data_IF_161993762202
#
_entry.id   IF_161993762202
#
_cell.length_a   1.000
_cell.length_b   1.000
_cell.length_c   1.000
_cell.angle_alpha   90.00
_cell.angle_beta   90.00
_cell.angle_gamma   90.00
#
_symmetry.space_group_name_H-M   'P 1'
#
loop_
_entity.id
_entity.type
_entity.pdbx_description
1 polymer ?
#
# COMPACT_ATOMS: atom_id res chain seq x y z
N UNK A 1 -38.98 0.23 -2.43
CA UNK A 1 -38.38 0.18 -4.12
C UNK A 1 -36.89 0.94 -3.99
N UNK A 2 -36.06 0.15 -4.94
CA UNK A 2 -34.67 1.00 -4.99
C UNK A 2 -34.65 1.76 -6.32
N UNK A 3 -34.68 2.73 -6.23
CA UNK A 3 -34.46 3.63 -7.57
C UNK A 3 -33.51 2.57 -8.74
N UNK A 4 -34.12 2.28 -9.61
CA UNK A 4 -32.99 2.11 -10.98
C UNK A 4 -32.28 2.60 -11.51
N UNK A 5 -31.01 2.97 -10.67
CA UNK A 5 -30.02 3.85 -10.98
C UNK A 5 -29.50 3.47 -12.22
N UNK A 6 -29.55 4.19 -13.63
CA UNK A 6 -28.50 3.37 -14.85
C UNK A 6 -27.53 3.20 -13.96
N UNK A 7 -26.75 2.28 -14.52
CA UNK A 7 -25.06 2.32 -14.18
C UNK A 7 -24.16 3.64 -14.88
N UNK A 8 -23.65 4.34 -14.14
CA UNK A 8 -22.69 5.45 -14.99
C UNK A 8 -22.26 4.55 -16.19
N UNK A 9 -22.26 5.29 -17.09
CA UNK A 9 -21.48 5.17 -18.75
C UNK A 9 -20.28 4.86 -18.01
N UNK A 10 -19.60 3.57 -18.42
CA UNK A 10 -17.99 3.40 -18.39
C UNK A 10 -17.16 4.71 -18.62
N UNK A 11 -17.53 5.51 -17.88
CA UNK A 11 -15.97 6.81 -18.30
C UNK A 11 -14.85 6.02 -18.55
N UNK A 12 -14.00 6.49 -19.86
CA UNK A 12 -12.99 6.21 -19.71
C UNK A 12 -11.76 6.58 -19.40
N UNK A 13 -12.49 7.43 -18.14
CA UNK A 13 -11.75 8.07 -16.86
C UNK A 13 -10.91 7.13 -16.23
N UNK A 14 -9.57 6.90 -16.77
CA UNK A 14 -8.72 6.34 -15.52
C UNK A 14 -8.99 6.64 -14.49
N UNK A 15 -9.03 6.14 -13.30
CA UNK A 15 -9.02 6.58 -12.02
C UNK A 15 -7.79 7.52 -11.64
N UNK A 16 -8.52 8.77 -11.07
CA UNK A 16 -7.93 9.80 -11.13
C UNK A 16 -6.95 9.67 -9.64
N UNK A 17 -5.86 9.41 -9.77
CA UNK A 17 -5.01 9.00 -8.39
C UNK A 17 -5.13 10.76 -7.54
N UNK A 18 -5.06 11.59 -7.92
CA UNK A 18 -5.48 13.02 -7.25
C UNK A 18 -6.57 13.32 -6.97
N UNK A 19 -7.60 12.38 -7.03
CA UNK A 19 -8.73 12.92 -6.39
C UNK A 19 -9.37 11.99 -5.25
N UNK A 20 -8.40 11.20 -5.19
CA UNK A 20 -8.51 10.61 -3.75
C UNK A 20 -8.98 11.44 -2.36
N UNK A 21 -9.89 11.05 -0.87
CA UNK A 21 -9.98 11.12 0.16
C UNK A 21 -9.80 9.51 0.90
N UNK A 22 -8.74 9.68 1.72
CA UNK A 22 -9.00 8.94 3.00
C UNK A 22 -9.63 9.22 3.81
N UNK A 23 -10.37 7.90 4.79
CA UNK A 23 -11.82 8.47 5.56
C UNK A 23 -11.06 7.02 6.01
N UNK A 24 -11.91 6.75 7.60
CA UNK A 24 -11.33 5.88 9.01
C UNK A 24 -12.88 6.07 9.61
N UNK A 25 -12.90 4.68 10.07
CA UNK A 25 -13.99 4.34 10.99
C UNK A 25 -13.62 3.53 11.57
N UNK A 26 -13.52 3.61 13.10
CA UNK A 26 -13.55 2.41 13.77
C UNK A 26 -14.39 1.71 14.81
N UNK A 27 -13.88 0.81 15.14
CA UNK A 27 -14.84 -0.10 16.38
C UNK A 27 -13.90 -0.66 17.53
N UNK A 28 -14.95 -0.53 18.55
CA UNK A 28 -14.55 -1.50 19.69
C UNK A 28 -14.48 -2.84 19.95
N UNK A 29 -15.27 -3.29 19.30
CA UNK A 29 -15.81 -4.62 19.61
C UNK A 29 -16.14 -5.33 18.13
N UNK A 30 -15.89 -4.90 16.83
CA UNK A 30 -16.06 -5.07 15.81
C UNK A 30 -17.60 -5.35 14.95
N UNK A 31 -18.24 -5.39 15.60
CA UNK A 31 -19.69 -5.17 15.31
C UNK A 31 -20.70 -3.64 14.73
N UNK A 32 -19.45 -3.23 15.69
CA UNK A 32 -20.71 -1.60 15.70
C UNK A 32 -19.70 -0.88 15.29
N UNK A 33 -19.59 0.25 14.45
CA UNK A 33 -18.57 1.11 13.67
C UNK A 33 -19.15 2.22 13.77
N UNK A 34 -18.05 3.65 14.28
CA UNK A 34 -18.13 4.60 14.05
C UNK A 34 -18.51 5.44 12.80
N UNK A 35 -19.01 6.57 12.79
CA UNK A 35 -19.54 7.28 11.85
C UNK A 35 -18.15 7.72 10.89
N UNK A 36 -17.68 7.24 9.67
CA UNK A 36 -16.72 7.47 8.47
C UNK A 36 -16.10 9.33 8.83
N UNK A 37 -15.04 9.08 9.52
CA UNK A 37 -14.16 10.45 9.61
C UNK A 37 -13.17 11.06 8.15
N UNK A 38 -13.55 12.12 7.98
CA UNK A 38 -12.38 12.74 7.07
C UNK A 38 -10.63 12.31 7.53
N UNK A 39 -9.94 12.08 6.86
CA UNK A 39 -8.68 12.12 7.65
C UNK A 39 -7.86 13.22 6.76
N UNK A 40 -7.53 14.42 7.29
CA UNK A 40 -6.74 15.50 6.90
C UNK A 40 -5.11 14.86 6.60
N UNK A 41 -5.13 15.77 5.00
CA UNK A 41 -4.05 15.36 4.76
C UNK A 41 -3.58 14.27 3.94
N UNK A 42 -4.85 13.51 3.79
CA UNK A 42 -4.86 12.60 2.64
C UNK A 42 -5.19 12.93 1.04
N UNK A 43 -5.39 14.21 1.06
CA UNK A 43 -6.12 14.19 -0.03
C UNK A 43 -5.03 14.06 -1.48
N UNK A 44 -5.70 13.21 -2.22
CA UNK A 44 -4.56 12.85 -3.61
C UNK A 44 -4.05 11.65 -2.92
N UNK A 45 -4.01 11.16 -1.78
CA UNK A 45 -3.34 9.68 -1.94
C UNK A 45 -4.80 8.74 -2.01
N UNK A 46 -4.11 7.63 -2.67
CA UNK A 46 -4.65 6.25 -2.37
C UNK A 46 -4.41 6.05 -0.93
N UNK A 47 -4.79 5.98 -0.29
CA UNK A 47 -4.39 4.91 1.06
C UNK A 47 -4.14 3.69 0.61
N UNK A 48 -3.50 2.92 1.89
CA UNK A 48 -3.47 1.29 1.59
C UNK A 48 -3.32 0.81 2.87
N UNK A 49 -1.97 0.87 2.94
CA UNK A 49 -1.79 0.42 4.31
C UNK A 49 -1.45 1.32 5.37
N UNK A 50 -1.83 0.71 6.91
CA UNK A 50 -0.90 1.78 8.15
C UNK A 50 -0.79 0.82 9.06
N UNK A 51 0.15 1.11 10.33
CA UNK A 51 1.11 0.56 10.90
C UNK A 51 1.10 1.48 12.55
N UNK A 52 1.21 1.12 13.28
CA UNK A 52 1.79 2.02 14.79
C UNK A 52 2.64 1.44 14.74
N UNK A 53 3.70 2.18 15.23
CA UNK A 53 5.56 2.22 16.27
C UNK A 53 4.98 3.40 17.45
N UNK A 54 5.56 3.05 18.24
CA UNK A 54 5.47 3.75 19.17
C UNK A 54 4.03 4.32 19.92
N UNK A 55 4.01 5.46 19.95
CA UNK A 55 2.68 6.73 20.61
C UNK A 55 2.20 7.13 18.59
N UNK A 56 2.65 6.79 17.49
CA UNK A 56 2.33 7.23 16.42
C UNK A 56 1.96 6.03 15.15
N UNK A 57 0.68 6.66 14.83
CA UNK A 57 0.03 5.64 13.61
C UNK A 57 0.84 6.31 12.10
N UNK A 58 0.95 5.22 11.14
CA UNK A 58 2.08 5.27 9.87
C UNK A 58 1.09 4.98 9.01
N UNK A 59 0.88 5.76 7.20
CA UNK A 59 0.12 5.43 6.70
C UNK A 59 0.78 5.32 5.14
N UNK A 60 0.62 4.53 4.56
CA UNK A 60 1.65 4.33 2.91
C UNK A 60 0.05 5.17 2.16
N UNK A 61 0.46 5.63 1.64
CA UNK A 61 -0.35 6.53 0.29
C UNK A 61 0.35 6.55 -0.63
N UNK A 62 -0.28 6.36 -2.21
CA UNK A 62 0.06 6.93 -3.22
C UNK A 62 -0.08 7.61 -3.89
N UNK A 63 0.14 8.35 -4.95
CA UNK A 63 -0.09 9.37 -5.65
C UNK A 63 0.51 9.76 -6.46
N UNK A 64 -0.02 10.87 -7.60
CA UNK A 64 0.48 11.53 -9.14
C UNK A 64 1.70 12.48 -8.11
N UNK A 65 2.63 12.66 -9.15
CA UNK A 65 3.76 13.69 -8.57
C UNK A 65 3.22 14.72 -9.20
N UNK A 66 3.26 15.89 -8.54
CA UNK A 66 2.28 16.95 -9.05
C UNK A 66 1.31 17.60 -9.11
N UNK A 67 0.21 16.66 -8.78
CA UNK A 67 -1.21 17.01 -8.52
C UNK A 67 -1.54 16.98 -9.57
N UNK A 68 -1.15 16.44 -11.31
CA UNK A 68 -1.70 16.75 -12.88
C UNK A 68 -2.70 15.66 -12.46
N UNK A 69 -3.89 16.35 -12.89
CA UNK A 69 -5.47 15.62 -13.47
C UNK A 69 -5.56 15.47 -14.83
N UNK A 70 -4.23 15.52 -15.64
CA UNK A 70 -4.06 14.62 -16.70
C UNK A 70 -4.51 13.23 -17.01
N UNK A 71 -4.86 12.53 -18.31
CA UNK A 71 -5.00 11.40 -18.78
C UNK A 71 -3.94 10.76 -18.07
N UNK A 72 -3.94 9.55 -17.92
CA UNK A 72 -2.83 8.24 -17.54
C UNK A 72 -1.62 9.18 -16.72
N UNK A 73 -1.02 9.15 -15.62
CA UNK A 73 -0.27 9.26 -15.45
C UNK A 73 1.23 8.38 -15.93
N UNK A 74 2.20 8.25 -16.20
CA UNK A 74 3.51 7.52 -17.32
C UNK A 74 3.38 6.86 -15.27
N UNK A 75 4.25 5.71 -15.35
CA UNK A 75 4.45 4.91 -13.97
C UNK A 75 5.57 5.83 -12.97
N UNK A 76 5.97 6.49 -13.86
CA UNK A 76 7.01 6.85 -13.40
C UNK A 76 6.59 8.03 -12.66
N UNK A 77 5.22 8.83 -12.30
CA UNK A 77 4.82 10.30 -12.11
C UNK A 77 4.04 9.04 -10.92
N UNK A 78 4.31 8.20 -10.18
CA UNK A 78 3.65 7.99 -8.87
C UNK A 78 4.64 7.50 -8.02
N UNK A 79 4.42 8.58 -6.72
CA UNK A 79 5.39 7.91 -5.89
C UNK A 79 4.53 7.63 -4.52
N UNK A 80 4.82 6.56 -3.84
CA UNK A 80 4.26 6.04 -2.63
C UNK A 80 5.44 6.91 -1.44
N UNK A 81 4.39 7.04 -0.61
CA UNK A 81 4.70 8.10 0.58
C UNK A 81 4.35 7.15 1.75
N UNK A 82 5.20 7.71 2.83
CA UNK A 82 4.59 7.18 4.17
C UNK A 82 4.89 8.40 4.65
N UNK A 83 3.22 8.65 5.35
CA UNK A 83 2.42 9.49 6.12
C UNK A 83 2.83 9.47 7.95
N UNK A 84 2.65 9.89 8.64
CA UNK A 84 2.73 9.91 9.98
C UNK A 84 1.37 10.79 10.67
N UNK A 85 1.38 10.24 11.70
CA UNK A 85 0.15 11.22 12.56
C UNK A 85 0.41 10.78 13.78
N UNK A 86 -0.20 11.60 14.90
CA UNK A 86 -0.21 11.46 16.36
C UNK A 86 -1.25 11.20 17.24
N UNK A 87 -2.34 11.42 15.76
CA UNK A 87 -3.82 11.01 16.69
C UNK A 87 -4.66 9.92 15.54
N UNK A 88 -3.95 9.62 14.71
CA UNK A 88 -4.77 9.06 13.78
C UNK A 88 -5.36 10.07 13.01
N UNK A 89 -5.91 11.09 13.00
CA UNK A 89 -6.70 11.86 12.05
C UNK A 89 -6.44 12.97 11.53
N UNK A 90 -5.02 13.21 11.83
CA UNK A 90 -4.14 14.47 10.75
C UNK A 90 -3.05 14.03 10.06
N UNK A 91 -2.79 13.76 9.48
CA UNK A 91 -1.58 12.96 8.76
C UNK A 91 -0.92 13.63 7.93
N UNK A 92 0.68 14.03 7.95
CA UNK A 92 1.65 14.67 7.67
C UNK A 92 2.92 13.63 6.73
N UNK A 93 3.27 14.19 5.61
CA UNK A 93 4.34 13.27 4.80
C UNK A 93 5.45 13.01 5.30
N UNK A 94 5.67 12.02 5.70
CA UNK A 94 7.23 11.96 6.95
C UNK A 94 8.69 11.63 5.67
N UNK A 95 8.04 10.37 4.52
CA UNK A 95 9.34 10.17 3.66
C UNK A 95 8.26 9.45 2.35
N UNK A 96 9.39 8.98 1.91
CA UNK A 96 8.82 8.38 0.44
C UNK A 96 9.35 7.06 0.38
N UNK A 97 8.22 6.18 0.70
CA UNK A 97 8.97 4.88 0.04
C UNK A 97 9.51 4.02 -1.06
N UNK A 98 8.72 5.00 -2.48
CA UNK A 98 9.26 4.71 -3.48
C UNK A 98 9.18 6.29 -3.76
N UNK A 99 9.87 7.16 -4.72
CA UNK A 99 9.67 8.39 -4.76
C UNK A 99 9.73 8.66 -6.58
N UNK A 100 9.76 7.18 -7.38
CA UNK A 100 8.69 7.65 -8.65
C UNK A 100 8.64 5.83 -8.72
N UNK A 101 7.45 5.92 -10.21
CA UNK A 101 7.24 4.49 -10.17
C UNK A 101 6.91 3.35 -9.07
N UNK A 102 6.00 4.53 -8.03
CA UNK A 102 5.77 3.72 -6.49
C UNK A 102 4.10 2.94 -6.86
N UNK A 103 4.01 2.36 -5.96
CA UNK A 103 2.72 1.82 -5.89
C UNK A 103 2.22 1.37 -4.51
N UNK A 104 1.61 0.53 -4.26
CA UNK A 104 1.00 -0.08 -3.06
C UNK A 104 1.90 -0.74 -2.40
N UNK A 105 2.16 -0.22 -0.63
CA UNK A 105 3.34 -0.63 -0.09
C UNK A 105 2.78 -1.16 0.99
N UNK A 106 3.51 -2.34 1.60
CA UNK A 106 3.02 -2.82 2.49
C UNK A 106 4.00 -2.97 3.51
N UNK A 107 4.08 -2.48 4.90
CA UNK A 107 5.28 -2.46 5.83
C UNK A 107 5.26 -2.79 7.28
N UNK A 108 5.70 -3.12 7.55
CA UNK A 108 6.36 -3.28 9.35
C UNK A 108 7.27 -2.75 9.81
N UNK A 109 7.06 -2.57 11.48
CA UNK A 109 8.62 -2.12 12.05
C UNK A 109 8.75 -2.98 13.22
N UNK A 110 10.03 -3.08 13.04
CA UNK A 110 11.02 -3.84 14.22
C UNK A 110 10.78 -3.11 15.30
N UNK A 111 11.52 -3.66 16.36
CA UNK A 111 11.62 -3.13 17.62
C UNK A 111 12.26 -1.82 18.15
N UNK A 112 13.14 -1.14 17.08
CA UNK A 112 13.98 -0.33 16.90
C UNK A 112 13.38 0.10 16.14
N UNK A 113 12.07 0.69 15.66
CA UNK A 113 11.52 1.39 14.43
C UNK A 113 11.93 1.06 12.87
N UNK A 114 13.03 0.21 13.10
CA UNK A 114 13.14 -0.10 11.53
C UNK A 114 12.20 -0.50 10.68
N UNK A 115 11.89 0.00 9.12
CA UNK A 115 11.38 -0.65 8.59
C UNK A 115 11.48 -1.31 7.52
N UNK A 116 10.42 -2.66 7.22
CA UNK A 116 11.13 -3.14 6.35
C UNK A 116 9.61 -3.38 5.55
N UNK A 117 9.66 -3.53 4.41
CA UNK A 117 8.47 -3.19 3.51
C UNK A 117 8.70 -3.60 1.53
N UNK A 118 7.70 -4.03 1.43
CA UNK A 118 7.19 -4.48 0.10
C UNK A 118 6.52 -3.67 -0.69
N UNK A 119 7.61 -2.89 -1.81
CA UNK A 119 6.63 -1.63 -2.56
C UNK A 119 6.26 -2.56 -3.88
N UNK A 120 4.51 -2.07 -4.16
CA UNK A 120 4.72 -3.09 -5.89
C UNK A 120 5.59 -1.87 -6.47
N UNK A 121 5.77 -2.46 -7.97
CA UNK A 121 6.14 -2.07 -9.11
C UNK A 121 5.42 -2.48 -10.39
N UNK A 122 5.64 -1.51 -11.74
CA UNK A 122 4.93 -2.39 -12.88
C UNK A 122 6.08 -4.01 -12.92
N UNK A 123 7.26 -4.09 -12.75
CA UNK A 123 7.88 -4.64 -12.65
C UNK A 123 8.39 -5.76 -11.55
N UNK A 124 8.89 -6.10 -11.25
CA UNK A 124 9.59 -6.99 -10.03
C UNK A 124 9.27 -5.56 -8.80
N UNK A 125 8.53 -6.15 -7.22
CA UNK A 125 8.49 -5.68 -6.36
C UNK A 125 9.75 -5.75 -5.76
N UNK A 126 9.64 -4.39 -4.68
CA UNK A 126 10.91 -4.09 -3.82
C UNK A 126 11.22 -4.52 -2.85
N UNK A 127 12.24 -4.86 -1.74
CA UNK A 127 12.25 -5.20 -1.07
C UNK A 127 12.49 -3.28 0.25
N UNK A 128 12.71 -2.58 0.56
CA UNK A 128 12.44 -1.50 1.21
C UNK A 128 12.67 -1.45 2.86
N UNK A 129 13.72 -0.75 2.62
CA UNK A 129 14.35 -0.83 4.47
C UNK A 129 15.21 0.72 4.56
N UNK A 130 14.35 1.23 5.84
CA UNK A 130 14.64 2.48 6.72
C UNK A 130 14.67 2.27 8.08
N UNK A 131 15.43 3.44 8.88
CA UNK A 131 15.70 3.41 10.05
C UNK A 131 15.11 4.81 10.23
N UNK A 132 14.66 5.22 11.91
CA UNK A 132 14.68 6.51 12.15
C UNK A 132 15.81 7.20 11.77
N UNK A 133 15.73 8.39 11.03
CA UNK A 133 14.48 9.34 11.18
C UNK A 133 13.99 9.17 9.68
N UNK A 134 14.07 7.97 8.74
CA UNK A 134 13.58 7.61 7.09
C UNK A 134 14.04 8.49 6.23
N UNK A 135 15.58 9.24 6.68
CA UNK A 135 15.89 10.02 5.65
C UNK A 135 16.68 9.32 4.34
N UNK A 136 16.92 7.99 4.74
CA UNK A 136 17.86 7.28 4.15
C UNK A 136 17.21 5.68 3.74
N UNK A 137 16.92 5.08 2.44
CA UNK A 137 16.33 4.14 2.22
C UNK A 137 17.27 2.61 1.58
N UNK A 138 17.23 1.73 1.69
CA UNK A 138 17.82 0.90 0.80
C UNK A 138 16.22 0.10 0.37
N UNK A 139 16.79 0.22 -1.32
CA UNK A 139 15.42 -0.35 -2.29
C UNK A 139 16.09 -1.23 -3.08
N UNK A 140 15.56 -2.56 -3.05
CA UNK A 140 16.39 -3.60 -3.92
C UNK A 140 15.07 -3.92 -4.04
N UNK A 141 15.48 -4.96 -5.57
CA UNK A 141 14.25 -5.75 -6.25
C UNK A 141 14.08 -7.24 -6.09
N UNK A 142 12.90 -7.63 -5.63
CA UNK A 142 12.66 -8.82 -5.52
C UNK A 142 13.00 -9.57 -7.08
N UNK A 143 12.40 -11.24 -6.50
CA UNK A 143 13.11 -12.24 -7.64
C UNK A 143 11.61 -12.12 -8.73
N UNK A 144 10.26 -11.74 -8.13
CA UNK A 144 9.25 -11.07 -8.68
C UNK A 144 7.97 -9.73 -8.79
N UNK A 145 7.24 -9.76 -9.53
CA UNK A 145 6.27 -8.89 -9.16
C UNK A 145 5.28 -9.19 -7.91
N UNK A 146 4.97 -8.44 -7.23
CA UNK A 146 3.65 -8.87 -5.73
C UNK A 146 2.99 -7.19 -6.19
N UNK A 147 1.48 -7.72 -6.53
CA UNK A 147 0.36 -7.03 -6.36
C UNK A 147 -0.26 -6.73 -5.38
N UNK A 148 -1.02 -5.70 -4.58
CA UNK A 148 -1.30 -5.64 -3.51
C UNK A 148 -0.53 -6.28 -2.86
N UNK A 149 0.49 -5.60 -1.88
CA UNK A 149 1.10 -6.30 -0.82
C UNK A 149 0.96 -6.65 0.25
N UNK A 150 1.27 -7.79 0.84
CA UNK A 150 1.09 -8.05 2.09
C UNK A 150 2.69 -8.13 2.59
N UNK A 151 3.11 -7.61 3.96
CA UNK A 151 3.83 -8.37 4.96
C UNK A 151 3.71 -8.77 6.20
N UNK A 152 4.11 -9.75 6.42
CA UNK A 152 3.68 -10.17 8.43
C UNK A 152 4.98 -10.92 8.56
N UNK A 153 4.90 -11.06 9.87
CA UNK A 153 5.73 -11.38 10.94
C UNK A 153 5.13 -13.03 11.14
N UNK A 154 5.40 -14.07 11.08
CA UNK A 154 5.18 -15.37 11.66
C UNK A 154 6.49 -16.91 12.10
N UNK A 155 5.89 -17.23 13.53
CA UNK A 155 6.76 -17.85 13.54
C UNK A 155 8.25 -17.55 13.27
N UNK A 156 8.48 -16.27 13.81
CA UNK A 156 9.66 -15.60 13.70
C UNK A 156 10.48 -15.45 12.47
N UNK A 157 9.78 -15.40 10.82
CA UNK A 157 9.94 -15.26 9.97
C UNK A 157 8.94 -14.52 9.08
N UNK A 158 9.43 -13.85 8.32
CA UNK A 158 8.83 -12.61 7.34
C UNK A 158 7.99 -13.56 6.41
N UNK A 159 7.00 -13.56 6.08
CA UNK A 159 5.96 -13.27 5.31
C UNK A 159 5.70 -12.93 4.35
N UNK A 160 5.41 -12.71 3.06
CA UNK A 160 5.00 -12.05 2.10
C UNK A 160 3.93 -12.69 1.23
N UNK A 161 2.83 -11.83 1.24
CA UNK A 161 1.87 -12.06 0.02
C UNK A 161 1.06 -11.36 -0.65
N UNK A 162 0.84 -11.61 -1.98
CA UNK A 162 0.10 -10.73 -2.78
C UNK A 162 -0.11 -11.64 -4.45
N UNK A 163 -0.09 -10.47 -5.25
CA UNK A 163 -1.11 -11.17 -6.09
C UNK A 163 0.30 -11.45 -7.26
N UNK A 164 0.35 -12.18 -8.03
CA UNK A 164 1.55 -13.09 -9.34
C UNK A 164 0.23 -13.30 -10.58
N UNK A 165 1.22 -13.03 -11.15
CA UNK A 165 1.25 -13.06 -12.73
C UNK A 165 1.53 -14.78 -13.23
N UNK A 166 0.46 -15.73 -13.43
CA UNK A 166 1.49 -16.84 -13.93
C UNK A 166 0.41 -17.27 -15.27
N UNK A 167 1.13 -18.00 -15.87
CA UNK A 167 0.72 -18.90 -17.14
C UNK A 167 -1.10 -19.18 -17.42
N UNK A 168 -1.23 -19.82 -15.93
CA UNK A 168 -2.60 -19.79 -15.44
C UNK A 168 -3.52 -18.37 -15.25
N UNK A 169 -2.89 -17.70 -15.55
CA UNK A 169 -3.94 -16.44 -14.72
C UNK A 169 -3.05 -15.70 -13.64
N UNK A 170 -3.89 -14.84 -13.02
CA UNK A 170 -3.53 -14.38 -11.51
C UNK A 170 -3.58 -15.03 -10.55
N UNK A 171 -2.47 -15.31 -9.64
CA UNK A 171 -3.07 -15.50 -8.20
C UNK A 171 -2.64 -15.06 -7.52
N UNK A 172 -2.99 -15.54 -6.53
CA UNK A 172 -2.57 -14.92 -4.59
C UNK A 172 -1.41 -15.81 -3.49
N UNK A 173 -0.38 -15.62 -3.96
CA UNK A 173 0.31 -16.68 -2.77
C UNK A 173 1.26 -16.06 -1.73
N UNK A 174 1.58 -17.08 -1.36
CA UNK A 174 1.88 -16.53 0.37
C UNK A 174 3.64 -16.99 0.05
N UNK A 175 4.64 -16.26 0.39
CA UNK A 175 5.77 -17.04 0.54
C UNK A 175 6.93 -16.46 1.53
N UNK A 176 7.38 -17.09 2.07
CA UNK A 176 8.94 -16.84 2.42
C UNK A 176 9.73 -16.15 1.92
N UNK A 177 9.95 -14.77 2.60
CA UNK A 177 10.88 -13.86 1.91
C UNK A 177 12.27 -14.42 2.76
N UNK A 178 13.40 -14.45 1.85
CA UNK A 178 14.64 -15.03 2.44
C UNK A 178 15.56 -14.36 1.49
N UNK A 179 16.33 -13.49 2.43
CA UNK A 179 17.06 -12.60 1.79
C UNK A 179 16.09 -11.49 0.18
N UNK A 180 16.37 -12.13 -0.31
CA UNK A 180 15.18 -11.25 -1.56
C UNK A 180 14.78 -11.93 -2.76
N UNK A 181 14.38 -13.11 -2.04
CA UNK A 181 13.57 -14.14 -3.10
C UNK A 181 12.56 -14.42 -2.09
N UNK A 182 11.61 -14.87 -2.85
CA UNK A 182 10.22 -15.54 -2.30
C UNK A 182 9.74 -16.29 -2.33
N UNK A 183 10.18 -17.69 -1.52
CA UNK A 183 9.70 -18.84 -1.75
C UNK A 183 8.46 -19.40 -1.25
N UNK A 184 7.50 -19.47 -2.29
CA UNK A 184 6.30 -19.81 -2.16
C UNK A 184 6.04 -21.36 -1.67
N UNK A 185 4.69 -20.84 -0.31
CA UNK A 185 4.72 -22.26 0.11
C UNK A 185 2.79 -22.27 0.45
N UNK A 186 2.28 -21.46 0.21
CA UNK A 186 0.84 -21.42 -0.28
C UNK A 186 0.03 -20.33 -1.25
N UNK A 187 -0.55 -21.30 -2.33
CA UNK A 187 -1.47 -20.67 -3.23
C UNK A 187 -3.38 -20.19 -2.37
N UNK A 188 -3.53 -19.07 -2.86
CA UNK A 188 -4.72 -19.11 -1.91
C UNK A 188 -5.77 -19.36 -2.87
N UNK A 189 -7.00 -19.93 -2.65
CA UNK A 189 -7.96 -20.11 -3.60
C UNK A 189 -8.60 -18.63 -4.40
N UNK A 190 -8.57 -18.73 -5.42
CA UNK A 190 -9.49 -17.43 -5.69
C UNK A 190 -8.45 -16.62 -6.61
N UNK A 191 -8.96 -16.02 -8.01
CA UNK A 191 -8.80 -15.33 -9.00
C UNK A 191 -7.53 -14.54 -9.02
N UNK A 192 -7.18 -13.75 -7.98
CA UNK A 192 -5.72 -12.75 -7.64
C UNK A 192 -6.48 -11.56 -7.74
N UNK A 193 -8.10 -11.15 -7.58
CA UNK A 193 -8.16 -9.60 -7.38
C UNK A 193 -9.46 -9.68 -5.71
#
# INVERSE_FOLDING_TARGET
CSPSGTAPAKSNIDLELNLHLGYASWSGDGAKWSEPILLDGTFGHYVWRAAAFGEKAFLCGRRKIGFDVGPKGEPNDIESLMSESDDGLIWRKRAAFQEIAGDDTAFLFDQQGGILGIGRRRGTAQLLQSNPPYTKWIRRNLDRHIGGPLIAKWGGRTVVGGRHSTDRGPKTSMCWLVGRELHEFAELPGGGD
#
